data_IF_170612025822
#
_entry.id   IF_170612025822
#
_cell.length_a   1.000
_cell.length_b   1.000
_cell.length_c   1.000
_cell.angle_alpha   90.00
_cell.angle_beta   90.00
_cell.angle_gamma   90.00
#
_symmetry.space_group_name_H-M   'P 1'
#
loop_
_entity.id
_entity.type
_entity.pdbx_description
1 polymer ?
#
# COMPACT_ATOMS: atom_id res chain seq x y z
N UNK A 1 0.56 -9.90 12.66
CA UNK A 1 -0.26 -9.75 12.16
C UNK A 1 -1.75 -9.82 12.65
N UNK A 2 -2.23 -10.89 13.47
CA UNK A 2 -3.15 -11.16 14.13
C UNK A 2 -3.69 -9.77 15.08
N UNK A 3 -2.48 -9.37 16.23
CA UNK A 3 -2.25 -7.94 16.79
C UNK A 3 -2.72 -6.69 15.97
N UNK A 4 -2.22 -6.49 15.16
CA UNK A 4 -3.26 -5.53 14.23
C UNK A 4 -3.94 -5.44 13.46
N UNK A 5 -4.34 -6.56 13.07
CA UNK A 5 -5.75 -6.91 12.41
C UNK A 5 -6.80 -6.62 13.67
N UNK A 6 -6.94 -6.78 15.28
CA UNK A 6 -7.57 -6.40 16.07
C UNK A 6 -7.54 -5.05 16.08
N UNK A 7 -6.63 -4.34 15.97
CA UNK A 7 -6.39 -2.86 16.33
C UNK A 7 -6.77 -1.97 14.94
N UNK A 8 -7.41 -3.32 14.35
CA UNK A 8 -7.97 -2.40 12.85
C UNK A 8 -6.65 -1.94 11.67
N UNK A 9 -5.60 -2.18 12.31
CA UNK A 9 -4.26 -1.55 11.45
C UNK A 9 -4.06 -2.79 10.47
N UNK A 10 -4.43 -2.34 9.18
CA UNK A 10 -3.30 -3.01 7.75
C UNK A 10 -1.90 -2.47 8.10
N UNK A 11 -1.00 -3.69 7.49
CA UNK A 11 0.33 -3.37 7.00
C UNK A 11 0.55 -4.50 5.91
N UNK A 12 1.28 -2.97 4.78
CA UNK A 12 1.85 -3.78 3.76
C UNK A 12 3.58 -3.79 3.93
N UNK A 13 3.96 -4.42 4.14
CA UNK A 13 5.77 -4.67 4.04
C UNK A 13 6.40 -4.55 2.76
N UNK A 14 7.34 -4.05 2.95
CA UNK A 14 8.38 -3.48 1.52
C UNK A 14 8.47 -5.40 0.53
N UNK A 15 8.60 -6.50 1.28
CA UNK A 15 9.05 -7.69 0.55
C UNK A 15 8.20 -8.46 1.60
N UNK A 16 7.66 -9.54 0.56
CA UNK A 16 6.45 -10.36 1.18
C UNK A 16 5.77 -9.79 1.50
N UNK A 17 4.84 -10.76 2.66
CA UNK A 17 3.83 -10.59 2.48
C UNK A 17 2.38 -11.41 2.43
N UNK A 18 2.89 -12.58 1.95
CA UNK A 18 1.97 -13.68 1.32
C UNK A 18 2.89 -14.95 1.15
N UNK A 19 2.25 -15.93 0.89
CA UNK A 19 2.70 -17.51 0.66
C UNK A 19 3.31 -17.56 -0.85
N UNK A 20 4.42 -18.11 -0.74
CA UNK A 20 4.90 -18.20 -2.51
C UNK A 20 4.43 -19.29 -3.32
N UNK A 21 4.09 -20.44 -2.88
CA UNK A 21 3.70 -21.74 -2.98
C UNK A 21 1.64 -21.58 -3.44
N UNK A 22 1.35 -20.67 -2.59
CA UNK A 22 -0.23 -20.71 -3.29
C UNK A 22 -0.50 -20.38 -3.97
N UNK A 23 -1.73 -20.30 -4.81
CA UNK A 23 -2.40 -19.09 -5.55
C UNK A 23 -2.58 -17.72 -5.09
N UNK A 24 -3.15 -16.86 -5.89
CA UNK A 24 -3.59 -15.52 -5.25
C UNK A 24 -4.59 -15.76 -4.45
N UNK A 25 -5.47 -16.61 -4.89
CA UNK A 25 -7.18 -17.17 -4.40
C UNK A 25 -6.58 -18.01 -2.75
N UNK A 26 -5.76 -18.92 -2.74
CA UNK A 26 -5.37 -19.41 -2.07
C UNK A 26 -4.57 -18.38 -0.74
N UNK A 27 -3.77 -17.45 -1.50
CA UNK A 27 -3.57 -16.64 -0.17
C UNK A 27 -4.30 -16.08 0.26
N UNK A 28 -5.80 -15.36 -0.24
CA UNK A 28 -6.75 -14.35 0.16
C UNK A 28 -7.67 -15.52 1.34
N UNK A 29 -7.94 -16.69 0.88
CA UNK A 29 -8.53 -17.87 1.62
C UNK A 29 -7.67 -17.69 2.52
N UNK A 30 -6.77 -17.75 2.72
CA UNK A 30 -6.11 -18.63 4.25
C UNK A 30 -5.83 -17.71 4.90
N UNK A 31 -5.66 -15.78 4.30
CA UNK A 31 -5.84 -15.06 5.37
C UNK A 31 -7.55 -14.89 6.37
N UNK A 32 -8.37 -14.98 5.26
CA UNK A 32 -9.68 -15.08 5.12
C UNK A 32 -9.94 -15.93 6.34
N UNK A 33 -9.92 -16.99 6.45
CA UNK A 33 -10.37 -18.22 7.25
C UNK A 33 -9.63 -17.64 8.65
N UNK A 34 -8.52 -16.90 8.45
CA UNK A 34 -7.65 -16.70 10.13
C UNK A 34 -9.25 -15.27 10.47
N UNK A 35 -9.41 -14.53 9.86
CA UNK A 35 -10.06 -12.97 10.58
C UNK A 35 -11.44 -13.40 10.24
N UNK A 36 -12.32 -13.90 9.72
CA UNK A 36 -13.48 -14.30 9.27
C UNK A 36 -13.90 -15.32 9.74
N UNK A 37 -15.10 -15.40 10.09
CA UNK A 37 -15.87 -17.23 11.32
C UNK A 37 -16.83 -16.92 10.06
N UNK A 38 -17.33 -16.28 9.20
CA UNK A 38 -18.89 -16.35 8.34
C UNK A 38 -17.78 -17.28 7.32
N UNK A 39 -18.05 -18.15 6.72
CA UNK A 39 -17.75 -18.74 5.20
C UNK A 39 -18.46 -17.75 3.76
N UNK A 40 -19.71 -17.70 4.22
CA UNK A 40 -20.41 -16.49 3.01
C UNK A 40 -20.11 -15.09 3.19
N UNK A 41 -19.50 -14.70 4.33
CA UNK A 41 -18.93 -13.37 4.05
C UNK A 41 -17.38 -13.31 3.53
N UNK A 42 -16.48 -14.47 3.93
CA UNK A 42 -15.22 -14.75 4.04
C UNK A 42 -15.07 -14.83 1.79
N UNK A 43 -16.05 -15.97 1.37
CA UNK A 43 -16.25 -15.65 -0.19
C UNK A 43 -16.68 -14.27 -1.00
N UNK A 44 -17.70 -13.51 -0.52
CA UNK A 44 -18.28 -12.18 -0.94
C UNK A 44 -16.82 -11.13 -0.22
N UNK A 45 -15.46 -11.33 0.22
CA UNK A 45 -15.27 -10.72 0.82
C UNK A 45 -13.69 -10.59 -0.31
N UNK A 46 -13.51 -11.79 0.03
CA UNK A 46 -12.45 -12.23 -1.68
C UNK A 46 -12.85 -11.87 -3.39
N UNK A 47 -14.05 -12.49 -3.35
CA UNK A 47 -14.44 -11.72 -4.81
C UNK A 47 -14.78 -10.47 -4.75
N UNK A 48 -15.38 -9.97 -3.87
CA UNK A 48 -14.94 -7.74 -4.05
C UNK A 48 -13.42 -7.59 -4.06
N UNK A 49 -12.70 -7.79 -3.46
CA UNK A 49 -11.33 -7.39 -3.63
C UNK A 49 -10.39 -8.18 -4.56
N UNK A 50 -10.68 -9.36 -5.33
CA UNK A 50 -9.95 -9.64 -6.66
C UNK A 50 -10.65 -9.21 -7.86
N UNK A 51 -12.31 -8.78 -7.59
CA UNK A 51 -12.69 -7.53 -8.67
C UNK A 51 -12.39 -6.49 -8.31
N UNK A 52 -12.21 -5.86 -7.29
CA UNK A 52 -11.35 -4.23 -7.12
C UNK A 52 -10.12 -4.06 -7.60
N UNK A 53 -9.21 -5.05 -7.16
CA UNK A 53 -8.12 -4.81 -7.74
C UNK A 53 -7.66 -6.01 -9.12
N UNK A 54 -8.48 -5.81 -9.61
CA UNK A 54 -8.64 -6.39 -10.81
C UNK A 54 -7.53 -8.00 -11.33
N UNK A 55 -7.88 -8.79 -10.58
CA UNK A 55 -6.66 -9.85 -10.01
C UNK A 55 -7.49 -11.05 -10.58
N UNK A 56 -8.79 -11.20 -11.56
CA UNK A 56 -9.51 -12.09 -11.75
C UNK A 56 -8.79 -13.33 -12.76
N UNK A 57 -7.77 -12.83 -13.67
CA UNK A 57 -7.36 -13.64 -14.95
C UNK A 57 -5.67 -14.61 -14.17
N UNK A 58 -5.21 -13.86 -12.79
CA UNK A 58 -4.46 -13.92 -12.30
C UNK A 58 -5.14 -15.36 -10.78
N UNK A 59 -5.90 -15.35 -10.38
CA UNK A 59 -6.60 -15.36 -9.61
C UNK A 59 -5.81 -16.75 -9.48
N UNK A 60 -5.83 -18.35 -9.95
CA UNK A 60 -5.46 -19.69 -9.90
C UNK A 60 -3.54 -19.63 -9.66
N UNK A 61 -3.33 -18.64 -10.35
CA UNK A 61 -1.73 -18.37 -10.60
C UNK A 61 -1.12 -18.22 -9.21
N UNK A 62 -0.05 -19.41 -8.69
CA UNK A 62 0.80 -19.46 -7.66
C UNK A 62 1.73 -17.66 -7.71
N UNK A 63 1.74 -17.37 -6.17
CA UNK A 63 1.76 -15.84 -5.96
C UNK A 63 3.55 -16.03 -6.55
N UNK A 64 4.23 -16.65 -6.64
CA UNK A 64 5.65 -16.75 -7.17
C UNK A 64 5.65 -16.31 -8.10
N UNK A 65 5.12 -16.78 -9.46
CA UNK A 65 5.10 -16.32 -10.48
C UNK A 65 4.46 -15.01 -10.94
N UNK A 66 3.77 -14.09 -9.67
CA UNK A 66 3.10 -12.71 -10.36
C UNK A 66 4.48 -11.94 -10.67
N UNK A 67 3.50 -11.04 -11.32
CA UNK A 67 4.55 -9.58 -11.27
C UNK A 67 4.83 -8.92 -9.96
N UNK A 68 5.92 -7.92 -10.00
CA UNK A 68 5.97 -7.16 -8.99
C UNK A 68 4.75 -6.18 -8.70
N UNK A 69 4.06 -5.68 -9.43
CA UNK A 69 2.64 -4.91 -9.47
C UNK A 69 1.68 -5.77 -9.10
N UNK A 70 1.52 -6.94 -9.41
CA UNK A 70 0.83 -8.30 -9.18
C UNK A 70 0.82 -8.76 -7.54
N UNK A 71 1.70 -8.81 -7.10
CA UNK A 71 2.35 -8.80 -6.25
C UNK A 71 1.76 -7.79 -4.96
N UNK A 72 2.14 -6.46 -4.96
CA UNK A 72 1.94 -5.59 -4.31
C UNK A 72 0.18 -5.38 -4.41
N UNK A 73 -0.52 -5.57 -5.56
CA UNK A 73 -1.74 -5.66 -5.19
C UNK A 73 -2.23 -6.88 -4.45
N UNK A 74 -1.57 -8.15 -4.41
CA UNK A 74 -2.23 -8.83 -3.67
C UNK A 74 -1.81 -8.80 -2.27
N UNK A 75 -0.85 -8.15 -1.88
CA UNK A 75 -0.64 -7.43 -0.59
C UNK A 75 -1.35 -6.60 -0.07
N UNK A 76 -1.75 -5.92 -1.26
CA UNK A 76 -2.93 -4.69 -0.04
C UNK A 76 -4.57 -5.35 -0.15
N UNK A 77 -4.62 -5.77 -1.10
CA UNK A 77 -6.33 -6.52 -0.60
C UNK A 77 -5.63 -7.70 0.34
N UNK A 78 -4.67 -8.79 0.21
CA UNK A 78 -4.40 -9.70 1.92
C UNK A 78 -4.75 -8.36 3.20
N UNK A 79 -3.99 -7.30 3.22
CA UNK A 79 -4.46 -6.66 4.25
C UNK A 79 -5.98 -5.37 4.55
N UNK A 80 -6.38 -5.43 3.37
CA UNK A 80 -7.66 -5.25 3.18
C UNK A 80 -8.95 -6.05 4.17
N UNK A 81 -8.56 -7.23 4.23
CA UNK A 81 -9.79 -8.48 4.89
C UNK A 81 -10.13 -8.19 6.13
N UNK A 82 -8.82 -7.53 6.96
CA UNK A 82 -9.14 -7.31 8.21
C UNK A 82 -9.94 -5.79 8.28
N UNK A 83 -10.77 -5.29 7.42
CA UNK A 83 -11.21 -3.99 7.37
C UNK A 83 -10.49 -3.02 7.71
N UNK A 84 -9.01 -2.47 7.51
CA UNK A 84 -8.47 -1.50 8.68
C UNK A 84 -9.17 -0.25 9.06
N UNK A 85 -8.64 0.38 9.54
CA UNK A 85 -8.92 1.72 9.91
C UNK A 85 -7.21 2.36 9.62
N UNK A 86 -6.62 1.82 9.34
CA UNK A 86 -5.40 2.70 8.93
C UNK A 86 -4.45 1.51 8.87
N UNK A 87 -4.20 2.41 7.32
CA UNK A 87 -3.42 1.40 6.51
C UNK A 87 -1.73 1.79 6.61
N UNK A 88 -0.67 0.81 6.41
CA UNK A 88 0.57 1.27 6.75
C UNK A 88 1.66 0.78 5.31
N UNK A 89 2.14 1.40 4.36
CA UNK A 89 2.64 0.75 3.76
C UNK A 89 4.13 1.36 3.67
N UNK A 90 4.54 -0.01 3.70
CA UNK A 90 6.33 0.18 3.68
C UNK A 90 6.94 0.15 2.25
N UNK A 91 7.52 1.17 1.90
CA UNK A 91 8.59 0.88 0.65
C UNK A 91 7.52 0.26 -0.42
N UNK A 92 6.16 0.97 -0.93
CA UNK A 92 5.11 0.42 -1.79
C UNK A 92 5.76 0.77 -3.31
N UNK A 93 6.33 1.61 -3.84
CA UNK A 93 6.99 1.65 -5.20
C UNK A 93 8.21 1.56 -5.41
N UNK A 94 8.73 0.80 -4.23
CA UNK A 94 10.10 0.30 -4.73
C UNK A 94 9.89 -0.50 -6.05
N UNK A 95 11.34 -0.80 -6.54
CA UNK A 95 11.49 -1.98 -7.94
C UNK A 95 10.25 -1.89 -8.87
N UNK A 96 9.61 -1.09 -9.38
CA UNK A 96 8.15 -1.11 -10.09
C UNK A 96 8.45 -0.04 -11.55
N UNK A 97 7.78 -0.53 -12.23
CA UNK A 97 7.78 0.76 -13.76
C UNK A 97 6.64 1.62 -13.16
N UNK A 98 6.63 3.24 -14.17
CA UNK A 98 5.88 4.07 -13.79
C UNK A 98 4.43 3.67 -14.11
N UNK A 99 3.90 2.74 -15.13
CA UNK A 99 2.75 2.68 -14.80
C UNK A 99 2.37 2.03 -13.58
N UNK A 100 3.17 0.73 -13.34
CA UNK A 100 2.48 0.20 -12.04
C UNK A 100 2.75 1.19 -10.57
N UNK A 101 3.34 2.19 -10.90
CA UNK A 101 3.80 3.16 -9.66
C UNK A 101 2.01 4.21 -9.98
N UNK A 102 2.06 4.64 -11.26
CA UNK A 102 0.60 5.56 -11.20
C UNK A 102 -0.71 4.59 -11.00
N UNK A 103 -0.95 3.36 -11.45
CA UNK A 103 -1.80 2.46 -10.84
C UNK A 103 -1.64 1.92 -9.17
N UNK A 104 -0.77 2.43 -8.40
CA UNK A 104 -0.63 1.69 -7.25
C UNK A 104 -0.96 3.75 -6.56
N UNK A 105 -0.76 4.50 -7.51
CA UNK A 105 -1.21 5.70 -6.67
C UNK A 105 -2.73 5.97 -6.96
N UNK A 106 -3.32 5.81 -8.15
CA UNK A 106 -4.76 5.58 -7.46
C UNK A 106 -5.45 4.98 -7.07
N UNK A 107 -5.06 3.38 -6.48
CA UNK A 107 -5.27 2.58 -5.66
C UNK A 107 -5.22 3.34 -4.36
N UNK A 108 -4.27 3.66 -3.96
CA UNK A 108 -3.89 4.31 -2.47
C UNK A 108 -5.11 5.96 -2.40
N UNK A 109 -5.54 6.54 -3.48
CA UNK A 109 -6.36 7.62 -3.18
C UNK A 109 -7.98 7.20 -3.33
N UNK A 110 -7.87 5.82 -4.00
CA UNK A 110 -9.21 5.67 -4.16
C UNK A 110 -9.76 4.92 -2.80
N UNK A 111 -8.62 4.14 -2.37
CA UNK A 111 -9.09 3.50 -0.34
C UNK A 111 -9.56 4.73 0.13
N UNK A 112 -8.29 5.13 0.40
CA UNK A 112 -8.88 6.63 0.76
C UNK A 112 -10.19 7.52 0.89
N UNK A 113 -10.56 7.57 -0.55
CA UNK A 113 -11.74 8.48 -0.56
C UNK A 113 -12.72 7.39 -0.65
N UNK A 114 -12.93 6.52 -0.77
CA UNK A 114 -14.13 5.33 -0.81
C UNK A 114 -13.79 4.57 0.44
N UNK A 115 -12.99 4.35 0.78
CA UNK A 115 -13.28 3.80 2.54
C UNK A 115 -13.11 4.34 3.56
N UNK A 116 -12.79 5.30 3.07
CA UNK A 116 -12.23 6.34 4.80
C UNK A 116 -11.24 5.57 5.51
N UNK A 117 -10.46 4.94 5.35
CA UNK A 117 -8.87 4.46 5.42
C UNK A 117 -7.90 5.32 5.96
N UNK A 118 -7.31 6.00 6.57
CA UNK A 118 -6.05 6.47 6.90
C UNK A 118 -4.81 5.71 6.01
N UNK A 119 -4.03 6.52 5.64
CA UNK A 119 -3.23 5.76 4.79
C UNK A 119 -1.74 6.39 5.51
N UNK A 120 -0.85 5.94 5.77
CA UNK A 120 0.54 6.32 6.29
C UNK A 120 1.84 5.32 5.42
N UNK A 121 2.18 5.92 4.38
CA UNK A 121 3.13 5.36 3.48
C UNK A 121 4.88 5.86 3.88
N UNK A 122 5.27 4.99 4.16
CA UNK A 122 7.04 5.20 4.56
C UNK A 122 7.40 4.76 3.04
N UNK A 123 8.05 6.01 2.28
CA UNK A 123 9.23 5.38 0.73
C UNK A 123 10.10 6.69 0.72
N UNK A 124 11.46 6.34 -0.33
CA UNK A 124 12.50 7.08 -0.43
C UNK A 124 12.15 7.29 -1.57
N UNK A 125 10.97 7.09 -2.68
CA UNK A 125 10.75 7.41 -4.03
C UNK A 125 9.69 8.45 -3.72
N UNK A 126 10.24 9.91 -3.47
CA UNK A 126 10.17 11.02 -2.91
C UNK A 126 8.64 11.81 -3.97
N UNK A 127 9.02 11.51 -5.03
CA UNK A 127 8.43 12.66 -6.63
C UNK A 127 6.98 11.42 -6.15
N UNK A 128 7.21 9.85 -6.29
CA UNK A 128 6.12 8.98 -6.69
C UNK A 128 4.82 9.34 -5.21
N UNK A 129 5.52 9.33 -3.77
CA UNK A 129 4.80 9.64 -2.84
C UNK A 129 4.48 10.85 -2.87
N UNK A 130 5.09 11.94 -2.95
CA UNK A 130 4.15 13.19 -3.02
C UNK A 130 3.20 13.18 -3.60
N UNK A 131 2.82 12.92 -5.16
CA UNK A 131 1.85 12.80 -5.78
C UNK A 131 0.69 12.00 -5.86
N UNK A 132 0.74 11.30 -4.19
CA UNK A 132 -0.69 10.66 -3.84
C UNK A 132 -0.78 11.14 -2.40
N UNK A 133 -0.14 11.95 -1.67
CA UNK A 133 -0.33 12.03 -0.16
C UNK A 133 -1.08 13.42 0.03
N UNK A 134 -1.98 13.68 1.04
CA UNK A 134 -2.36 15.29 1.49
C UNK A 134 -1.52 15.60 2.38
N UNK A 135 -0.48 14.98 3.31
CA UNK A 135 0.79 15.32 3.93
C UNK A 135 1.51 14.49 4.00
N UNK A 136 2.77 15.12 3.64
CA UNK A 136 4.40 14.69 4.22
C UNK A 136 5.13 15.47 4.93
N UNK A 137 5.61 14.56 5.53
CA UNK A 137 6.97 14.63 6.71
C UNK A 137 8.10 14.14 6.51
N UNK A 138 9.27 14.92 6.73
CA UNK A 138 10.98 14.28 6.47
C UNK A 138 11.39 13.89 7.62
N UNK A 139 11.75 12.85 7.86
CA UNK A 139 12.58 12.18 8.80
C UNK A 139 14.16 12.36 8.44
N UNK A 140 14.77 13.10 9.50
CA UNK A 140 16.19 12.82 9.66
C UNK A 140 16.84 12.88 10.76
N UNK A 141 17.53 11.71 10.78
CA UNK A 141 18.52 11.73 12.33
C UNK A 141 17.39 11.05 13.56
N UNK A 142 16.45 10.67 13.40
CA UNK A 142 15.51 10.27 14.52
C UNK A 142 14.21 11.59 14.92
N UNK A 143 14.28 12.63 14.23
CA UNK A 143 13.82 14.13 14.11
C UNK A 143 13.33 14.30 12.43
N UNK A 144 11.56 14.83 12.95
CA UNK A 144 10.78 15.61 11.78
C UNK A 144 11.62 16.74 11.41
N UNK A 145 11.92 16.84 10.38
CA UNK A 145 12.70 17.75 9.94
C UNK A 145 11.74 19.07 9.46
N UNK A 146 10.70 18.65 8.51
CA UNK A 146 9.95 19.27 7.92
C UNK A 146 8.53 18.34 7.66
N UNK A 147 7.59 19.15 7.73
CA UNK A 147 6.18 18.50 7.72
C UNK A 147 4.97 19.38 7.21
N UNK A 148 4.50 19.29 5.57
CA UNK A 148 3.80 19.98 5.25
C UNK A 148 3.00 19.18 4.17
N UNK A 149 1.77 19.96 2.99
CA UNK A 149 1.04 19.62 1.71
C UNK A 149 2.83 19.41 1.16
N UNK A 150 2.47 18.70 0.38
CA UNK A 150 3.82 18.17 -1.04
C UNK A 150 4.28 19.59 -1.24
N UNK A 151 3.24 20.27 -2.25
CA UNK A 151 3.32 21.86 -2.49
C UNK A 151 4.22 22.88 -2.03
N UNK A 152 4.04 22.80 -0.73
CA UNK A 152 5.01 23.84 1.01
C UNK A 152 5.98 23.26 0.88
N UNK A 153 5.94 21.41 1.10
CA UNK A 153 7.16 21.07 1.36
C UNK A 153 8.29 21.16 0.50
N UNK A 154 8.36 21.33 -0.58
CA UNK A 154 9.05 21.13 -1.51
C UNK A 154 9.62 22.57 -1.90
N UNK A 155 9.06 23.37 -1.19
CA UNK A 155 9.70 24.88 -1.00
C UNK A 155 10.48 25.44 -0.09
N UNK A 156 10.25 24.41 1.50
CA UNK A 156 11.00 24.47 2.79
C UNK A 156 12.35 24.30 2.01
N UNK A 157 13.27 25.14 3.09
CA UNK A 157 14.73 25.50 2.82
C UNK A 157 15.06 24.07 3.56
N UNK A 158 14.95 23.95 4.68
CA UNK A 158 15.11 22.28 5.58
C UNK A 158 14.59 21.33 4.58
N UNK A 159 13.65 20.97 4.17
CA UNK A 159 13.45 19.73 3.36
C UNK A 159 14.62 20.03 1.80
N UNK A 160 14.48 20.75 1.30
CA UNK A 160 15.20 21.13 0.25
C UNK A 160 16.88 20.81 0.92
N UNK A 161 17.69 21.34 1.53
CA UNK A 161 18.61 20.83 2.21
C UNK A 161 19.39 20.40 2.61
N UNK A 162 17.90 18.92 3.49
CA UNK A 162 18.12 17.63 3.92
C UNK A 162 18.17 16.47 2.80
N UNK A 163 16.80 16.92 2.44
CA UNK A 163 16.33 15.66 1.01
C UNK A 163 16.43 15.74 -0.10
N UNK A 164 15.94 16.73 -0.83
CA UNK A 164 15.57 17.24 -2.11
C UNK A 164 16.56 17.30 -3.10
N UNK A 165 17.31 18.75 -2.46
CA UNK A 165 18.39 19.42 -2.94
C UNK A 165 17.39 20.64 -4.20
N UNK A 166 18.20 21.69 -4.62
CA UNK A 166 17.51 22.30 -5.55
C UNK A 166 17.27 22.56 -6.19
N UNK A 167 17.28 21.44 -7.17
CA UNK A 167 16.30 21.61 -8.43
C UNK A 167 15.73 20.46 -8.57
N UNK A 168 14.79 20.11 -7.12
CA UNK A 168 13.66 18.96 -6.95
C UNK A 168 12.55 19.59 -7.77
N UNK A 169 11.98 19.20 -8.69
CA UNK A 169 10.39 19.41 -8.58
C UNK A 169 9.30 18.26 -8.75
N UNK A 170 7.78 18.67 -8.43
CA UNK A 170 7.27 17.46 -8.33
C UNK A 170 6.32 17.95 -10.01
N UNK A 171 6.04 17.29 -10.30
CA UNK A 171 5.68 17.50 -12.10
C UNK A 171 4.17 17.07 -11.97
#
# INVERSE_FOLDING_TARGET
>A
FLRTAKFKIGYVPQYGGYFYDLTLYENLKAVAEILLNDQRKRSEKINYLISKFDLSQIRDIKAKFLSGGQKKKLVIALSLLSAPKVLLLDECFAALDVLTIKMLQEIIVNLQNENNITICICDHQARDLLACVDIAMILSNGKIIAEDTPSNLVKNINAKNAYFGDNFKIN
#
